data_IF_810854766629
#
_entry.id   IF_810854766629
#
_cell.length_a   1.000
_cell.length_b   1.000
_cell.length_c   1.000
_cell.angle_alpha   90.00
_cell.angle_beta   90.00
_cell.angle_gamma   90.00
#
_symmetry.space_group_name_H-M   'P 1'
#
loop_
_entity.id
_entity.type
_entity.pdbx_description
1 polymer ?
#
# COMPACT_ATOMS: atom_id res chain seq x y z
N UNK A 1 1.35 21.78 -10.52
CA UNK A 1 2.85 21.13 -11.50
C UNK A 1 2.66 20.48 -12.61
N UNK A 2 3.32 21.09 -13.14
CA UNK A 2 3.09 20.80 -14.63
C UNK A 2 3.82 19.63 -15.57
N UNK A 3 4.00 18.87 -14.27
CA UNK A 3 4.35 17.58 -14.89
C UNK A 3 3.34 16.61 -14.65
N UNK A 4 3.12 15.38 -15.39
CA UNK A 4 1.96 14.68 -15.84
C UNK A 4 1.62 14.08 -14.19
N UNK A 5 0.25 13.66 -13.65
CA UNK A 5 0.43 12.95 -12.50
C UNK A 5 0.78 11.65 -12.04
N UNK A 6 1.42 11.82 -10.93
CA UNK A 6 1.47 10.20 -10.41
C UNK A 6 0.86 9.92 -9.05
N UNK A 7 0.95 8.89 -8.76
CA UNK A 7 0.38 8.11 -7.38
C UNK A 7 1.27 6.69 -7.54
N UNK A 8 1.31 6.22 -6.22
CA UNK A 8 1.57 4.81 -5.82
C UNK A 8 0.58 3.87 -6.55
N UNK A 9 1.12 2.85 -7.10
CA UNK A 9 0.43 1.96 -7.57
C UNK A 9 0.48 0.22 -7.39
N UNK A 10 -0.26 -0.71 -7.90
CA UNK A 10 0.25 -2.15 -7.84
C UNK A 10 1.28 -2.48 -7.87
N UNK A 11 1.76 -1.96 -9.04
CA UNK A 11 3.46 -2.12 -9.41
C UNK A 11 4.13 -1.71 -8.37
N UNK A 12 3.81 -0.72 -7.61
CA UNK A 12 4.86 -0.37 -6.23
C UNK A 12 4.31 -1.22 -5.02
N UNK A 13 3.46 -1.48 -4.83
CA UNK A 13 2.79 -2.46 -3.85
C UNK A 13 3.46 -3.80 -4.09
N UNK A 14 3.81 -4.36 -5.07
CA UNK A 14 4.41 -5.92 -5.30
C UNK A 14 5.68 -5.72 -5.20
N UNK A 15 5.95 -4.61 -5.73
CA UNK A 15 7.74 -4.52 -5.55
C UNK A 15 8.46 -4.43 -3.99
N UNK A 16 7.29 -3.38 -3.67
CA UNK A 16 8.28 -2.70 -2.41
C UNK A 16 7.31 -3.46 -1.11
N UNK A 17 6.93 -4.26 -1.55
CA UNK A 17 5.94 -5.37 0.21
C UNK A 17 5.89 -6.17 -0.20
N UNK A 18 5.96 -6.59 -1.28
CA UNK A 18 5.37 -7.91 -1.90
C UNK A 18 4.56 -8.78 -1.76
N UNK A 19 3.57 -8.54 -1.46
CA UNK A 19 2.33 -8.48 -1.35
C UNK A 19 1.25 -9.13 -2.78
N UNK A 20 0.67 -9.79 -2.52
CA UNK A 20 -0.19 -10.65 -4.05
C UNK A 20 -1.00 -9.45 -4.16
N UNK A 21 -1.43 -8.88 -5.52
CA UNK A 21 -2.27 -8.26 -5.89
C UNK A 21 -3.46 -8.85 -7.02
N UNK A 22 -3.22 -10.21 -7.14
CA UNK A 22 -3.82 -11.15 -7.60
C UNK A 22 -4.70 -12.03 -6.26
N UNK A 23 -5.64 -12.29 -7.06
CA UNK A 23 -6.54 -13.18 -5.74
C UNK A 23 -7.89 -12.74 -5.12
N UNK A 24 -7.99 -13.40 -4.16
CA UNK A 24 -9.62 -13.07 -3.37
C UNK A 24 -9.77 -11.73 -3.25
N UNK A 25 -10.44 -11.20 -3.26
CA UNK A 25 -10.70 -9.61 -2.48
C UNK A 25 -11.06 -9.85 -1.13
N UNK A 26 -10.24 -8.77 -0.16
CA UNK A 26 -10.47 -8.87 1.21
C UNK A 26 -11.79 -8.10 1.56
N UNK A 27 -12.65 -8.97 1.77
CA UNK A 27 -13.99 -9.17 2.80
C UNK A 27 -14.33 -9.84 3.39
N UNK A 28 -15.49 -9.46 4.08
CA UNK A 28 -16.18 -10.27 5.26
C UNK A 28 -16.99 -9.98 6.05
N UNK A 29 -18.10 -11.06 6.17
CA UNK A 29 -18.99 -10.92 6.91
C UNK A 29 -18.38 -12.35 8.41
N UNK A 30 -19.01 -11.85 9.23
CA UNK A 30 -18.65 -12.92 10.40
C UNK A 30 -19.89 -14.04 10.37
N UNK A 31 -19.34 -15.14 9.86
CA UNK A 31 -20.62 -16.56 10.11
C UNK A 31 -19.93 -17.59 10.67
N UNK A 32 -18.79 -17.98 11.20
CA UNK A 32 -18.41 -19.35 11.72
C UNK A 32 -17.31 -19.11 12.27
N UNK A 33 -17.05 -19.15 13.47
CA UNK A 33 -15.94 -19.30 14.30
C UNK A 33 -15.66 -20.45 15.82
N UNK A 34 -15.36 -21.21 15.45
CA UNK A 34 -15.61 -22.43 16.80
C UNK A 34 -13.93 -22.34 17.20
N UNK A 35 -13.92 -22.40 18.69
CA UNK A 35 -12.52 -22.38 19.51
C UNK A 35 -11.39 -23.65 19.63
N UNK A 36 -9.89 -23.14 19.44
CA UNK A 36 -9.36 -24.36 20.68
C UNK A 36 -8.75 -23.80 20.83
N UNK A 37 -7.95 -23.92 22.62
CA UNK A 37 -6.79 -23.89 23.41
C UNK A 37 -6.67 -25.14 24.11
N UNK A 38 -5.59 -25.43 24.12
CA UNK A 38 -4.84 -26.36 24.96
C UNK A 38 -3.23 -26.46 24.89
N UNK A 39 -2.56 -26.46 25.83
CA UNK A 39 -1.05 -26.51 25.85
C UNK A 39 0.05 -27.06 26.06
N UNK A 40 0.88 -27.08 25.83
CA UNK A 40 1.99 -28.17 26.15
C UNK A 40 3.32 -28.01 25.41
N UNK A 41 4.65 -27.55 25.49
CA UNK A 41 5.53 -27.75 24.80
C UNK A 41 5.36 -27.00 23.25
N UNK A 42 6.57 -26.21 22.72
CA UNK A 42 5.98 -25.83 21.12
C UNK A 42 6.15 -26.88 20.42
N UNK A 43 4.67 -27.37 20.55
CA UNK A 43 4.17 -28.11 19.12
C UNK A 43 4.01 -27.02 18.04
N UNK A 44 3.63 -27.55 16.41
CA UNK A 44 3.39 -27.05 15.33
C UNK A 44 2.13 -26.13 15.90
N UNK A 45 1.21 -26.66 16.66
CA UNK A 45 0.29 -25.16 17.08
C UNK A 45 0.66 -24.36 17.90
N UNK A 46 1.52 -24.09 18.79
CA UNK A 46 2.53 -23.29 19.39
C UNK A 46 3.01 -22.34 18.53
N UNK A 47 3.26 -23.09 17.32
CA UNK A 47 4.34 -22.13 16.69
C UNK A 47 2.84 -21.03 15.73
N UNK A 48 2.35 -21.76 15.16
CA UNK A 48 0.73 -21.66 14.14
C UNK A 48 0.28 -20.52 14.57
N UNK A 49 0.25 -21.13 16.45
CA UNK A 49 -1.12 -19.60 17.55
C UNK A 49 0.34 -18.58 17.31
N UNK A 50 1.47 -18.29 17.34
CA UNK A 50 2.32 -17.10 17.68
C UNK A 50 2.92 -16.49 15.68
N UNK A 51 2.65 -17.15 14.87
CA UNK A 51 2.55 -16.83 13.67
C UNK A 51 1.05 -16.03 13.63
N UNK A 52 0.28 -16.48 13.84
CA UNK A 52 -1.64 -15.87 13.58
C UNK A 52 -1.06 -14.92 14.72
N UNK A 53 -0.30 -14.49 15.81
CA UNK A 53 -0.50 -13.20 16.79
C UNK A 53 0.34 -12.81 15.62
N UNK A 54 1.88 -12.59 15.49
CA UNK A 54 2.37 -11.99 14.82
C UNK A 54 1.79 -11.23 13.38
N UNK A 55 1.36 -12.60 12.61
CA UNK A 55 0.54 -11.52 11.03
C UNK A 55 -0.68 -10.65 11.69
N UNK A 56 -1.28 -10.94 12.59
CA UNK A 56 -2.24 -9.76 13.28
C UNK A 56 -1.88 -8.07 13.68
N UNK A 57 -0.61 -8.32 14.37
CA UNK A 57 0.27 -7.75 14.44
C UNK A 57 0.47 -6.85 13.63
N UNK A 58 1.16 -7.06 12.13
CA UNK A 58 1.56 -6.89 10.99
C UNK A 58 0.38 -6.36 10.68
N UNK A 59 -0.49 -6.89 10.26
CA UNK A 59 -1.37 -6.49 9.82
C UNK A 59 -2.20 -5.01 10.86
N UNK A 60 -2.28 -4.82 11.52
CA UNK A 60 -2.98 -4.51 12.73
C UNK A 60 -2.39 -2.47 12.74
N UNK A 61 -0.65 -2.89 12.33
CA UNK A 61 -0.02 -2.48 12.95
C UNK A 61 1.01 -1.72 11.88
N UNK A 62 0.90 -2.22 10.37
CA UNK A 62 1.95 -2.07 9.63
C UNK A 62 1.45 -1.68 8.37
N UNK A 63 0.63 -2.80 8.55
CA UNK A 63 -0.29 -2.73 6.59
C UNK A 63 -1.55 -1.87 7.22
N UNK A 64 -2.48 -1.79 8.25
CA UNK A 64 -3.71 -1.49 7.91
C UNK A 64 -3.58 -0.49 9.45
N UNK A 65 -2.87 -0.18 9.63
CA UNK A 65 -2.69 0.53 11.20
C UNK A 65 -3.56 1.85 10.90
N UNK A 66 -4.02 1.87 12.04
CA UNK A 66 -5.34 3.39 12.79
C UNK A 66 -4.92 4.31 13.51
N UNK A 67 -5.42 5.34 13.89
CA UNK A 67 -5.14 6.33 14.40
C UNK A 67 -5.14 5.85 16.45
N UNK A 68 -5.40 4.06 16.45
CA UNK A 68 -5.87 3.98 18.06
C UNK A 68 -4.43 3.62 18.48
N UNK A 69 -3.06 3.19 17.92
CA UNK A 69 -1.68 3.19 18.57
C UNK A 69 -1.89 1.49 18.71
N UNK A 70 -2.35 1.44 19.56
CA UNK A 70 -2.23 -0.83 20.24
C UNK A 70 -3.41 -0.89 20.06
N UNK A 71 -4.60 -1.24 19.49
CA UNK A 71 -5.39 -2.06 19.12
C UNK A 71 -5.36 -2.39 17.50
N UNK A 72 -5.46 -3.49 17.70
CA UNK A 72 -5.61 -4.14 16.81
C UNK A 72 -7.43 -4.74 16.81
N UNK A 73 -8.08 -4.28 15.08
CA UNK A 73 -8.92 -4.50 14.75
C UNK A 73 -9.58 -5.81 15.10
N UNK A 74 -10.51 -6.89 15.15
CA UNK A 74 -11.30 -8.06 15.72
C UNK A 74 -11.38 -8.98 13.76
N UNK A 75 -11.57 -7.89 13.04
CA UNK A 75 -11.80 -8.19 11.76
C UNK A 75 -11.01 -9.73 11.00
N UNK A 76 -9.48 -9.73 12.03
CA UNK A 76 -8.47 -9.97 11.16
C UNK A 76 -8.43 -11.29 10.93
N UNK A 77 -9.25 -11.97 12.43
CA UNK A 77 -9.87 -13.06 12.67
C UNK A 77 -9.60 -14.41 11.61
N UNK A 78 -10.93 -13.86 10.94
CA UNK A 78 -10.96 -14.85 9.67
C UNK A 78 -10.30 -15.61 8.87
N UNK A 79 -9.08 -14.73 8.70
CA UNK A 79 -8.16 -14.43 7.50
C UNK A 79 -7.31 -15.32 8.01
N UNK A 80 -6.65 -14.86 9.66
CA UNK A 80 -5.33 -15.33 10.15
C UNK A 80 -5.83 -17.12 10.69
N UNK A 81 -7.10 -17.60 10.99
CA UNK A 81 -7.60 -18.73 11.04
C UNK A 81 -6.97 -19.72 10.90
N UNK A 82 -7.21 -19.57 9.04
CA UNK A 82 -6.54 -20.28 8.21
C UNK A 82 -5.79 -19.93 7.22
N UNK A 83 -4.58 -20.05 7.67
CA UNK A 83 -2.80 -19.14 7.06
C UNK A 83 -2.57 -20.14 5.54
N UNK A 84 -3.06 -21.20 5.50
CA UNK A 84 -3.06 -22.51 4.22
C UNK A 84 -4.03 -20.94 3.16
N UNK A 85 -5.02 -20.50 3.41
CA UNK A 85 -5.47 -19.24 2.21
C UNK A 85 -5.35 -18.53 2.47
N UNK A 86 -4.30 -17.78 3.35
CA UNK A 86 -4.22 -16.42 3.52
C UNK A 86 -3.29 -15.70 2.60
N UNK A 87 -2.83 -16.91 1.92
CA UNK A 87 -1.65 -16.33 0.97
C UNK A 87 -2.29 -15.86 -0.69
N UNK A 88 -4.11 -16.39 -0.96
CA UNK A 88 -4.89 -16.49 -1.75
C UNK A 88 -5.55 -14.98 -2.21
N UNK A 89 -5.49 -14.55 -0.37
CA UNK A 89 -6.01 -13.01 -0.67
C UNK A 89 -5.06 -11.73 -1.45
N UNK A 90 -5.79 -10.85 -2.04
CA UNK A 90 -5.54 -9.84 -2.34
C UNK A 90 -5.22 -8.42 -1.73
N UNK A 91 -4.25 -8.84 -0.76
CA UNK A 91 -3.78 -7.92 0.37
C UNK A 91 -3.04 -6.70 -0.34
N UNK A 92 -2.36 -6.71 -1.59
CA UNK A 92 -1.63 -5.77 -2.24
C UNK A 92 -3.28 -4.45 -2.71
N UNK A 93 -3.97 -4.77 -2.91
CA UNK A 93 -4.99 -3.94 -3.51
C UNK A 93 -5.94 -3.35 -2.07
N UNK A 94 -6.10 -4.31 -1.22
CA UNK A 94 -6.55 -3.86 0.56
C UNK A 94 -5.77 -2.82 0.77
N UNK A 95 -4.58 -2.90 0.47
CA UNK A 95 -3.38 -2.04 1.51
C UNK A 95 -3.47 -0.65 0.46
N UNK A 96 -3.15 -0.62 -1.08
CA UNK A 96 -3.47 0.51 -1.34
C UNK A 96 -5.09 0.78 -1.49
N UNK A 97 -5.73 0.61 -1.60
CA UNK A 97 -6.95 0.89 -1.00
C UNK A 97 -7.29 1.30 0.26
N UNK A 98 -6.45 1.24 1.18
CA UNK A 98 -6.23 1.78 2.59
C UNK A 98 -5.47 2.90 2.62
N UNK A 99 -4.16 2.85 1.91
CA UNK A 99 -3.60 4.06 1.48
C UNK A 99 -4.03 5.37 1.14
N UNK A 100 -5.01 4.92 -0.01
CA UNK A 100 -5.53 5.65 -0.52
C UNK A 100 -6.69 6.94 0.03
N UNK A 101 -7.13 6.02 1.12
CA UNK A 101 -8.13 6.41 1.82
C UNK A 101 -7.61 6.95 3.00
N UNK A 102 -6.52 7.15 3.38
CA UNK A 102 -5.68 7.07 4.65
C UNK A 102 -5.19 9.00 4.14
N UNK A 103 -4.49 8.91 2.63
CA UNK A 103 -4.00 9.97 2.23
C UNK A 103 -4.96 11.37 1.63
N UNK A 104 -6.75 10.61 0.99
CA UNK A 104 -7.64 11.63 1.40
C UNK A 104 -7.99 12.52 2.49
N UNK A 105 -7.82 11.28 3.63
CA UNK A 105 -8.52 11.82 5.12
C UNK A 105 -7.00 12.67 5.65
N UNK A 106 -6.46 12.61 4.88
CA UNK A 106 -4.81 13.60 5.89
C UNK A 106 -5.14 14.94 5.00
N UNK A 107 -5.56 15.01 3.77
CA UNK A 107 -5.53 16.37 2.89
C UNK A 107 -6.82 17.43 3.38
N UNK A 108 -7.28 16.71 4.75
CA UNK A 108 -8.42 17.34 5.51
C UNK A 108 -6.94 18.18 7.01
N UNK A 109 -7.36 19.59 6.63
CA UNK A 109 -6.71 20.44 7.57
C UNK A 109 -6.55 20.23 9.19
N UNK A 110 -7.80 19.54 9.41
CA UNK A 110 -7.70 18.85 11.18
C UNK A 110 -7.12 17.76 11.14
N UNK A 111 -6.65 16.69 10.51
CA UNK A 111 -6.02 15.98 10.53
C UNK A 111 -4.56 15.77 10.44
N UNK A 112 -4.15 15.88 11.94
CA UNK A 112 -2.83 15.96 11.86
C UNK A 112 -1.63 14.96 11.90
N UNK A 113 -2.48 13.43 11.93
CA UNK A 113 -1.84 12.23 11.65
C UNK A 113 -2.53 11.33 10.48
N UNK A 114 -1.32 11.27 9.20
CA UNK A 114 -1.17 10.19 9.03
C UNK A 114 -1.18 8.64 9.70
N UNK A 115 -2.41 7.68 8.74
CA UNK A 115 -2.10 6.18 8.99
C UNK A 115 -1.81 4.97 7.90
N UNK A 116 -1.91 4.28 8.04
CA UNK A 116 -1.73 2.91 6.70
C UNK A 116 -0.68 2.72 6.36
N UNK A 117 -0.57 2.00 5.72
CA UNK A 117 0.80 1.20 4.83
C UNK A 117 1.87 2.68 4.65
N UNK A 118 2.47 3.32 5.88
CA UNK A 118 3.58 4.04 5.78
C UNK A 118 4.73 3.84 5.13
N UNK A 119 5.27 2.61 5.89
CA UNK A 119 6.58 1.60 4.89
C UNK A 119 6.62 1.77 3.34
N UNK A 120 5.06 1.73 2.76
CA UNK A 120 4.96 1.89 1.45
C UNK A 120 5.00 3.06 1.09
N UNK A 121 4.43 4.10 1.63
CA UNK A 121 4.27 5.92 1.06
C UNK A 121 6.07 6.29 1.67
N UNK A 122 6.54 6.13 2.82
CA UNK A 122 7.82 6.20 2.20
C UNK A 122 9.09 5.69 1.60
N UNK A 123 8.79 4.85 0.88
CA UNK A 123 9.55 3.58 0.70
C UNK A 123 9.44 4.04 -1.06
N UNK A 124 8.33 4.46 -1.29
CA UNK A 124 7.86 5.11 -3.16
C UNK A 124 8.70 6.69 -3.14
N UNK A 125 8.38 7.57 -2.10
CA UNK A 125 8.94 8.52 -2.38
C UNK A 125 10.78 8.71 -1.91
N UNK A 126 11.34 7.43 -1.62
CA UNK A 126 12.68 7.44 -1.46
C UNK A 126 13.09 6.97 -3.14
N UNK A 127 12.31 6.09 -3.64
CA UNK A 127 12.58 5.60 -4.91
C UNK A 127 12.62 6.19 -5.92
N UNK A 128 11.69 7.60 -6.06
CA UNK A 128 10.55 8.46 -6.73
C UNK A 128 11.89 9.60 -6.95
N UNK A 129 11.98 10.19 -5.60
CA UNK A 129 12.45 11.49 -5.07
C UNK A 129 14.05 11.07 -4.73
N UNK A 130 14.82 11.49 -5.15
CA UNK A 130 16.43 10.99 -4.59
C UNK A 130 16.68 12.00 -3.87
N UNK A 131 16.75 12.73 -4.04
CA UNK A 131 16.91 14.28 -2.81
C UNK A 131 16.54 13.79 -1.49
N UNK A 132 15.57 13.00 -1.18
CA UNK A 132 14.93 12.72 -0.09
C UNK A 132 15.41 11.08 0.85
N UNK A 133 16.60 10.70 -0.33
CA UNK A 133 16.65 9.07 0.22
C UNK A 133 18.20 9.44 1.39
N UNK A 134 17.38 8.45 2.25
CA UNK A 134 18.46 8.41 3.17
C UNK A 134 20.09 7.81 2.46
N UNK A 135 21.24 8.44 3.20
CA UNK A 135 22.30 7.89 2.15
C UNK A 135 22.83 6.30 3.53
N UNK A 136 23.79 5.57 2.85
CA UNK A 136 24.32 4.67 3.38
C UNK A 136 23.13 3.13 2.87
N UNK A 137 22.30 2.93 2.49
CA UNK A 137 21.16 2.11 1.32
C UNK A 137 21.64 2.08 0.87
N UNK A 138 23.03 1.46 -0.14
CA UNK A 138 22.65 0.90 -1.31
C UNK A 138 22.65 -0.43 -2.11
N UNK A 139 22.42 -1.44 -1.19
CA UNK A 139 21.85 -2.80 -1.19
C UNK A 139 20.63 -2.49 -1.46
N UNK A 140 20.17 -3.13 -2.66
CA UNK A 140 18.91 -3.69 -2.77
C UNK A 140 18.41 -5.18 -2.44
N UNK A 141 17.56 -5.37 -1.46
CA UNK A 141 17.02 -6.42 -1.09
C UNK A 141 15.54 -6.76 -1.52
N UNK A 142 14.77 -7.68 -1.63
CA UNK A 142 13.36 -8.16 -1.70
C UNK A 142 12.61 -8.34 -0.45
N UNK A 143 11.59 -7.52 -0.26
CA UNK A 143 10.51 -6.74 -0.87
C UNK A 143 11.37 -5.55 -1.17
N UNK A 144 11.65 -4.72 -1.43
CA UNK A 144 12.31 -3.28 -1.67
C UNK A 144 12.02 -2.60 -0.92
N UNK A 145 11.04 -2.24 0.08
CA UNK A 145 11.05 -0.95 0.98
C UNK A 145 11.98 -2.06 2.32
N UNK A 146 12.39 -3.31 2.68
CA UNK A 146 13.19 -3.69 3.29
C UNK A 146 14.75 -2.91 3.21
N UNK A 147 15.11 -2.77 2.07
CA UNK A 147 16.25 -1.91 1.41
C UNK A 147 16.43 -0.32 2.83
N UNK A 148 15.13 -0.01 3.43
CA UNK A 148 15.25 0.99 4.50
C UNK A 148 14.86 0.47 5.81
N UNK A 149 15.36 -0.68 5.93
CA UNK A 149 15.77 -1.07 7.20
C UNK A 149 16.11 -0.34 8.96
N UNK A 150 15.81 -0.36 9.20
CA UNK A 150 16.33 0.40 10.43
C UNK A 150 16.87 1.56 10.21
N UNK A 151 16.25 2.59 9.14
CA UNK A 151 16.07 3.87 8.72
C UNK A 151 15.12 4.48 10.17
N UNK A 152 16.11 4.99 11.13
CA UNK A 152 15.26 5.61 12.13
C UNK A 152 15.84 7.20 12.10
N UNK A 153 15.27 8.27 11.76
CA UNK A 153 15.12 9.80 11.41
C UNK A 153 15.43 10.00 13.19
N UNK A 154 16.87 10.47 13.98
CA UNK A 154 16.85 11.05 15.31
C UNK A 154 15.49 12.03 15.43
N UNK A 155 14.98 11.80 16.63
CA UNK A 155 13.73 12.42 17.47
C UNK A 155 14.47 13.68 17.83
N UNK A 156 15.46 14.68 17.82
CA UNK A 156 16.15 15.76 18.08
C UNK A 156 16.12 16.56 16.86
N UNK A 157 16.15 16.39 15.69
CA UNK A 157 16.29 17.16 14.46
C UNK A 157 14.90 17.48 13.69
N UNK A 158 13.94 16.88 14.57
CA UNK A 158 12.50 17.03 13.44
C UNK A 158 12.21 18.71 12.92
N UNK A 159 12.08 18.97 13.81
CA UNK A 159 12.41 20.89 13.49
C UNK A 159 12.55 21.10 12.05
N UNK A 160 14.08 20.85 11.75
CA UNK A 160 15.07 21.49 10.90
C UNK A 160 14.57 20.64 10.15
N UNK A 161 14.82 19.15 10.18
CA UNK A 161 14.26 18.69 9.05
C UNK A 161 13.10 18.34 7.94
N UNK A 162 12.16 19.26 8.98
CA UNK A 162 10.47 19.42 8.48
C UNK A 162 10.98 20.97 7.48
N UNK A 163 11.70 21.77 7.92
CA UNK A 163 11.54 23.00 7.24
C UNK A 163 12.91 22.54 6.06
N UNK A 164 13.38 21.97 6.16
CA UNK A 164 14.37 21.34 4.63
C UNK A 164 13.52 20.24 3.73
N UNK A 165 13.00 19.51 4.25
CA UNK A 165 11.80 18.72 3.71
C UNK A 165 10.85 19.61 2.55
N UNK A 166 10.15 20.80 3.19
CA UNK A 166 9.29 21.54 3.00
C UNK A 166 10.15 22.30 1.87
N UNK A 167 11.22 23.07 2.17
CA UNK A 167 12.27 23.83 0.74
C UNK A 167 12.51 23.06 -0.27
N UNK A 168 12.46 21.67 0.22
CA UNK A 168 13.23 20.61 -1.24
C UNK A 168 11.91 20.49 -1.67
N UNK A 169 10.77 20.40 -1.14
CA UNK A 169 9.63 20.01 -2.17
C UNK A 169 8.92 21.55 -3.11
N UNK A 170 9.29 22.78 -2.52
CA UNK A 170 9.46 24.03 -2.99
C UNK A 170 9.67 23.92 -4.41
N UNK A 171 11.37 23.60 -4.04
CA UNK A 171 12.37 23.76 -4.67
C UNK A 171 12.28 22.39 -6.03
N UNK A 172 11.29 21.66 -6.22
CA UNK A 172 11.06 20.62 -7.12
C UNK A 172 11.01 20.67 -8.31
N UNK A 173 12.08 19.96 -9.07
CA UNK A 173 11.67 19.87 -10.59
C UNK A 173 11.19 18.95 -11.41
N UNK A 174 10.84 19.03 -12.74
CA UNK A 174 10.30 17.55 -13.26
C UNK A 174 11.33 16.43 -13.00
N UNK A 175 12.65 17.36 -13.51
CA UNK A 175 13.73 16.04 -13.66
C UNK A 175 13.80 15.45 -12.00
N UNK A 176 13.95 15.96 -11.33
CA UNK A 176 14.13 15.82 -9.96
C UNK A 176 13.24 14.04 -9.31
N UNK A 177 12.17 13.60 -10.35
CA UNK A 177 11.38 12.76 -9.92
C UNK A 177 11.62 11.41 -11.43
N UNK A 178 11.68 10.48 -10.63
CA UNK A 178 11.87 8.77 -11.27
C UNK A 178 10.64 8.68 -11.44
N UNK A 179 10.45 8.88 -12.95
CA UNK A 179 9.34 7.98 -13.60
C UNK A 179 9.15 6.48 -13.90
N UNK A 180 10.38 5.92 -13.90
CA UNK A 180 10.60 4.48 -13.72
C UNK A 180 11.62 3.87 -12.95
N UNK A 181 11.32 4.06 -11.85
CA UNK A 181 12.44 3.77 -10.97
C UNK A 181 13.04 1.94 -10.71
N UNK A 182 12.33 1.07 -11.23
CA UNK A 182 12.18 -0.36 -11.17
C UNK A 182 13.33 -0.77 -12.68
N UNK A 183 13.31 -0.12 -13.65
CA UNK A 183 13.31 -0.74 -14.82
C UNK A 183 14.93 -1.11 -14.60
N UNK A 184 16.04 -1.21 -13.96
CA UNK A 184 17.60 -1.09 -13.77
C UNK A 184 17.87 -3.01 -13.26
N UNK A 185 18.76 -3.38 -14.12
CA UNK A 185 18.55 -4.69 -13.84
C UNK A 185 19.00 -5.38 -12.48
N UNK A 186 19.67 -4.47 -11.45
CA UNK A 186 19.71 -4.49 -10.31
C UNK A 186 18.72 -4.59 -9.46
N UNK A 187 17.90 -4.38 -9.71
CA UNK A 187 16.38 -4.39 -8.81
C UNK A 187 15.61 -5.40 -9.91
N UNK A 188 15.67 -5.72 -10.39
CA UNK A 188 14.56 -6.77 -11.48
C UNK A 188 15.35 -8.33 -10.76
N UNK A 189 16.53 -8.46 -10.45
CA UNK A 189 17.23 -9.29 -10.16
C UNK A 189 17.01 -9.99 -8.85
N UNK A 190 17.05 -8.59 -7.93
CA UNK A 190 16.48 -9.13 -6.31
C UNK A 190 14.62 -9.43 -6.41
N UNK A 191 14.20 -9.41 -7.54
CA UNK A 191 12.59 -9.13 -6.92
C UNK A 191 12.24 -10.70 -7.45
N UNK A 192 11.03 -10.97 -6.41
CA UNK A 192 10.94 -12.62 -6.75
C UNK A 192 10.15 -12.96 -7.81
N UNK A 193 10.69 -14.15 -8.78
CA UNK A 193 9.72 -14.02 -10.02
C UNK A 193 8.90 -14.13 -10.43
N UNK A 194 7.94 -14.95 -9.34
CA UNK A 194 6.28 -14.67 -9.19
C UNK A 194 5.59 -13.67 -9.74
N UNK A 195 6.47 -12.16 -8.78
CA UNK A 195 5.79 -10.88 -9.32
C UNK A 195 6.39 -10.49 -10.79
N UNK A 196 6.99 -11.04 -11.42
CA UNK A 196 6.81 -10.23 -12.61
C UNK A 196 6.97 -11.47 -13.50
N UNK A 197 5.47 -12.52 -13.16
CA UNK A 197 4.46 -12.89 -14.40
C UNK A 197 3.08 -12.49 -14.52
N UNK A 198 3.26 -12.65 -15.73
CA UNK A 198 2.26 -12.01 -16.71
C UNK A 198 1.03 -11.61 -16.03
N UNK A 199 0.52 -12.80 -15.45
CA UNK A 199 -0.89 -12.56 -14.32
C UNK A 199 -0.74 -11.09 -13.29
N UNK A 200 0.11 -10.94 -12.87
CA UNK A 200 0.33 -9.83 -12.09
C UNK A 200 0.63 -8.80 -12.78
N UNK A 201 1.42 -8.35 -13.93
CA UNK A 201 2.07 -7.12 -14.51
C UNK A 201 0.89 -7.12 -14.95
N UNK A 202 0.13 -7.33 -15.59
CA UNK A 202 -1.05 -6.78 -16.50
C UNK A 202 -2.27 -6.04 -15.43
N UNK A 203 -2.26 -6.54 -13.71
CA UNK A 203 -3.01 -5.67 -13.15
C UNK A 203 -2.23 -4.17 -12.99
N UNK A 204 -1.12 -4.67 -13.29
CA UNK A 204 -0.40 -2.93 -13.07
C UNK A 204 -1.06 -2.11 -13.92
N UNK A 205 -1.61 -2.40 -14.79
CA UNK A 205 -2.17 -1.38 -15.88
C UNK A 205 -3.40 -1.26 -16.00
N UNK A 206 -4.29 -1.61 -15.38
CA UNK A 206 -5.64 -1.79 -15.11
C UNK A 206 -6.54 -0.74 -14.15
N UNK A 207 -7.25 0.19 -15.12
CA UNK A 207 -7.90 0.27 -14.20
C UNK A 207 -9.39 -0.02 -13.36
N UNK A 208 -9.33 -0.11 -12.42
CA UNK A 208 -10.26 -0.72 -11.89
C UNK A 208 -10.05 -0.48 -10.14
N UNK A 209 -11.03 -0.78 -9.45
CA UNK A 209 -11.61 -0.75 -8.03
C UNK A 209 -10.97 -1.26 -6.95
N UNK A 210 -10.13 -1.10 -6.30
CA UNK A 210 -9.60 -1.19 -5.03
C UNK A 210 -10.02 -1.75 -3.71
N UNK A 211 -10.39 -2.46 -3.28
CA UNK A 211 -11.33 -3.15 -2.16
C UNK A 211 -11.08 -3.23 -1.02
N UNK A 212 -10.90 -2.77 -0.03
CA UNK A 212 -10.26 -3.37 1.56
C UNK A 212 -11.70 -2.86 2.16
N UNK A 213 -12.39 -3.72 2.58
CA UNK A 213 -13.37 -4.17 2.91
C UNK A 213 -14.79 -3.24 2.55
N UNK A 214 -15.65 -2.32 3.28
CA UNK A 214 -16.45 -1.09 3.67
C UNK A 214 -15.94 0.21 2.29
N UNK A 215 -14.33 -0.08 1.88
CA UNK A 215 -13.30 1.23 1.67
C UNK A 215 -13.44 0.29 0.21
N UNK A 216 -14.06 1.62 -0.81
CA UNK A 216 -13.84 0.94 -1.94
C UNK A 216 -13.05 2.39 -3.04
N UNK A 217 -12.18 2.38 -3.62
CA UNK A 217 -11.05 3.80 -4.32
C UNK A 217 -11.09 3.38 -5.78
N UNK A 218 -10.76 4.10 -6.49
CA UNK A 218 -10.55 3.82 -7.86
C UNK A 218 -9.05 3.76 -8.08
N UNK A 219 -8.86 2.93 -8.77
CA UNK A 219 -7.13 2.71 -9.13
C UNK A 219 -7.37 3.50 -11.27
N UNK A 220 -6.53 4.95 -10.91
CA UNK A 220 -6.91 5.82 -12.28
C UNK A 220 -5.33 5.41 -13.33
N UNK A 221 -4.83 4.08 -13.34
CA UNK A 221 -3.77 4.00 -14.01
C UNK A 221 -3.41 4.77 -15.12
N UNK A 222 -4.49 4.87 -15.89
CA UNK A 222 -5.09 5.55 -16.99
C UNK A 222 -4.06 7.02 -17.11
N UNK A 223 -3.89 7.76 -15.63
CA UNK A 223 -3.68 9.07 -15.13
C UNK A 223 -2.12 9.24 -14.93
N UNK A 224 -1.68 8.03 -14.97
CA UNK A 224 -0.13 7.90 -14.67
C UNK A 224 0.40 7.09 -15.65
N UNK A 225 0.41 7.38 -16.64
CA UNK A 225 1.01 6.28 -18.18
C UNK A 225 2.37 6.45 -17.85
N UNK A 226 2.93 8.07 -17.42
CA UNK A 226 4.49 7.91 -17.79
C UNK A 226 5.38 7.38 -16.46
N UNK A 227 4.38 7.00 -15.23
CA UNK A 227 5.13 5.97 -14.73
C UNK A 227 5.47 4.56 -15.19
N UNK A 228 4.89 4.14 -16.19
CA UNK A 228 4.70 2.70 -17.04
C UNK A 228 5.92 3.27 -18.45
N UNK A 229 6.54 4.57 -18.63
CA UNK A 229 7.01 4.63 -20.03
C UNK A 229 6.18 4.95 -21.26
N UNK A 230 4.99 5.19 -20.45
CA UNK A 230 4.14 5.41 -21.72
C UNK A 230 3.67 7.27 -21.54
N UNK A 231 2.90 8.12 -22.70
CA UNK A 231 2.64 9.06 -22.59
C UNK A 231 1.65 9.45 -21.95
N UNK A 232 1.37 10.97 -21.32
CA UNK A 232 0.11 10.94 -20.51
C UNK A 232 -0.48 11.65 -21.28
N UNK A 233 -1.79 11.30 -22.10
CA UNK A 233 -2.50 12.69 -22.75
C UNK A 233 -3.84 13.05 -21.72
N UNK A 234 -4.08 14.26 -22.01
CA UNK A 234 -5.05 15.15 -21.41
C UNK A 234 -5.66 13.96 -20.57
N UNK A 235 -5.99 14.28 -18.98
CA UNK A 235 -6.47 13.12 -18.35
C UNK A 235 -8.28 13.61 -18.13
N UNK A 236 -9.19 12.80 -18.34
CA UNK A 236 -10.42 12.46 -18.39
C UNK A 236 -10.55 12.93 -16.85
N UNK A 237 -11.99 13.69 -16.39
CA UNK A 237 -12.26 13.90 -14.64
C UNK A 237 -11.77 12.59 -13.96
N UNK A 238 -11.32 13.00 -13.14
CA UNK A 238 -11.35 11.75 -11.97
C UNK A 238 -12.91 11.24 -11.78
N UNK A 239 -12.91 9.53 -11.81
CA UNK A 239 -14.04 8.49 -11.15
C UNK A 239 -14.24 9.32 -9.58
N UNK A 240 -15.40 9.12 -9.62
CA UNK A 240 -16.18 9.54 -7.92
C UNK A 240 -16.99 8.52 -7.83
N UNK A 241 -16.47 7.29 -6.83
CA UNK A 241 -17.06 6.17 -6.16
C UNK A 241 -18.36 6.97 -5.76
N UNK A 242 -18.46 8.46 -4.62
CA UNK A 242 -19.52 8.96 -4.24
C UNK A 242 -20.75 9.15 -5.09
N UNK A 243 -20.22 9.57 -6.49
CA UNK A 243 -21.38 9.81 -7.40
C UNK A 243 -21.85 8.75 -8.14
N UNK A 244 -21.06 7.31 -8.42
CA UNK A 244 -21.96 6.23 -9.09
C UNK A 244 -22.69 6.05 -7.76
N UNK A 245 -22.25 5.62 -6.91
CA UNK A 245 -23.02 5.08 -5.84
C UNK A 245 -24.46 5.84 -5.66
N UNK A 246 -24.34 7.43 -5.77
CA UNK A 246 -25.81 7.72 -5.50
C UNK A 246 -26.40 7.84 -6.65
N UNK A 247 -25.66 7.76 -8.09
CA UNK A 247 -26.55 7.82 -9.04
C UNK A 247 -27.36 6.24 -9.02
N UNK A 248 -26.47 4.97 -8.88
CA UNK A 248 -27.55 3.72 -8.40
C UNK A 248 -28.51 4.16 -8.03
N UNK A 249 -28.21 4.64 -6.28
CA UNK A 249 -29.46 4.53 -5.40
C UNK A 249 -30.34 5.37 -6.48
N UNK A 250 -30.28 6.51 -6.70
CA UNK A 250 -31.01 7.04 -7.73
C UNK A 250 -31.97 6.39 -8.63
N UNK A 251 -31.60 5.47 -9.25
CA UNK A 251 -32.12 4.55 -10.50
C UNK A 251 -32.70 3.76 -10.01
N UNK A 252 -32.48 3.36 -8.59
CA UNK A 252 -33.68 2.15 -7.57
C UNK A 252 -34.48 2.97 -6.63
N UNK A 253 -34.71 4.45 -7.02
CA UNK A 253 -35.99 5.23 -6.58
C UNK A 253 -36.66 5.39 -7.81
N UNK A 254 -36.62 5.02 -8.56
CA UNK A 254 -37.48 5.20 -9.82
C UNK A 254 -38.54 3.83 -10.08
N UNK A 255 -39.85 3.84 -9.43
CA UNK A 255 -41.10 3.02 -10.04
C UNK A 255 -41.23 3.35 -10.99
#
# INVERSE_FOLDING_TARGET
MSFGECTITLQDVAYQLGLPVDGRYVSGFLTDFHVYIDGGRPDEETVRRFARAYIMMLLGTQLFADKSGNRIHIRWLPFVARLEEMGSYNWGSAALAWLYRCMCRVANRHVVKLAGPLQLLQSWIFWRFPGFRPAGYDAFSWPLASRWSGYNPGISEKGPRVQMARLKIDLLQARDFIWMPYSTPDVLQVVHPEVLEPRHTMLWWCVTSLIYFAVVEWHQVDRVLPQFGGVQPPPHPALNIDFLMSQEASERLCP
#
